data_IF_730349502560
#
_entry.id   IF_730349502560
#
_cell.length_a   1.000
_cell.length_b   1.000
_cell.length_c   1.000
_cell.angle_alpha   90.00
_cell.angle_beta   90.00
_cell.angle_gamma   90.00
#
_symmetry.space_group_name_H-M   'P 1'
#
loop_
_entity.id
_entity.type
_entity.pdbx_description
1 polymer ?
#
# COMPACT_ATOMS: atom_id res chain seq x y z
N UNK A 1 -17.58 -16.01 -8.10
CA UNK A 1 -15.94 -15.51 -8.85
C UNK A 1 -15.15 -15.09 -8.31
N UNK A 2 -13.66 -15.39 -8.38
CA UNK A 2 -12.95 -15.27 -7.62
C UNK A 2 -12.74 -14.17 -7.08
N UNK A 3 -12.86 -12.90 -7.81
CA UNK A 3 -12.77 -11.54 -6.97
C UNK A 3 -13.45 -11.81 -5.41
N UNK A 4 -15.27 -12.31 -5.44
CA UNK A 4 -16.13 -11.83 -4.62
C UNK A 4 -15.89 -13.25 -3.64
N UNK A 5 -15.15 -14.11 -3.66
CA UNK A 5 -14.33 -14.73 -2.86
C UNK A 5 -13.15 -14.40 -2.05
N UNK A 6 -11.84 -13.79 -2.63
CA UNK A 6 -11.18 -12.90 -2.21
C UNK A 6 -11.55 -11.95 -1.78
N UNK A 7 -12.40 -11.07 -1.82
CA UNK A 7 -13.36 -10.09 -1.06
C UNK A 7 -13.97 -10.43 0.44
N UNK A 8 -14.95 -11.77 0.00
CA UNK A 8 -15.72 -12.07 1.12
C UNK A 8 -14.71 -12.71 2.39
N UNK A 9 -13.14 -13.11 1.89
CA UNK A 9 -12.57 -14.00 2.82
C UNK A 9 -11.62 -13.62 3.55
N UNK A 10 -10.76 -11.63 3.06
CA UNK A 10 -10.37 -11.00 3.14
C UNK A 10 -11.12 -9.81 4.21
N UNK A 11 -12.08 -9.88 4.17
CA UNK A 11 -12.94 -8.60 4.82
C UNK A 11 -12.75 -8.86 6.23
N UNK A 12 -13.12 -9.86 6.69
CA UNK A 12 -12.55 -9.99 8.43
C UNK A 12 -11.14 -9.37 8.46
N UNK A 13 -10.28 -9.67 7.80
CA UNK A 13 -9.30 -9.24 8.27
C UNK A 13 -8.94 -7.70 8.06
N UNK A 14 -9.50 -6.95 7.32
CA UNK A 14 -9.77 -5.73 6.88
C UNK A 14 -10.39 -5.19 7.48
N UNK A 15 -11.55 -5.46 8.26
CA UNK A 15 -12.04 -5.22 9.36
C UNK A 15 -11.32 -4.80 10.69
N UNK A 16 -10.61 -6.02 10.87
CA UNK A 16 -9.60 -6.13 12.52
C UNK A 16 -8.55 -4.88 11.95
N UNK A 17 -7.97 -4.89 10.35
CA UNK A 17 -7.20 -3.68 10.76
C UNK A 17 -7.29 -2.40 10.77
N UNK A 18 -8.81 -2.26 10.31
CA UNK A 18 -9.25 -0.67 10.37
C UNK A 18 -9.69 -0.24 12.39
N UNK A 19 -10.21 -1.28 12.88
CA UNK A 19 -10.30 -1.42 14.28
C UNK A 19 -8.64 -0.83 14.62
N UNK A 20 -7.41 -0.98 14.68
CA UNK A 20 -6.13 -1.01 15.00
C UNK A 20 -6.09 0.59 16.03
N UNK A 21 -5.67 0.54 16.73
CA UNK A 21 -5.02 2.21 17.57
C UNK A 21 -4.77 2.82 15.88
N UNK A 22 -3.41 2.42 15.37
CA UNK A 22 -2.47 2.77 14.60
C UNK A 22 -3.82 3.57 13.64
N UNK A 23 -4.65 2.85 12.55
CA UNK A 23 -5.37 3.09 11.97
C UNK A 23 -6.35 4.33 11.64
N UNK A 24 -7.21 4.48 13.46
CA UNK A 24 -7.97 4.98 13.85
C UNK A 24 -7.36 6.50 14.10
N UNK A 25 -6.17 6.52 14.96
CA UNK A 25 -5.37 7.56 15.18
C UNK A 25 -5.01 8.60 13.87
N UNK A 26 -4.67 7.78 12.80
CA UNK A 26 -4.87 8.76 11.41
C UNK A 26 -6.13 9.18 10.79
N UNK A 27 -7.33 8.73 11.11
CA UNK A 27 -8.55 9.33 11.11
C UNK A 27 -9.13 10.22 12.05
N UNK A 28 -8.30 10.21 13.06
CA UNK A 28 -8.79 11.27 14.31
C UNK A 28 -8.98 12.87 13.94
N UNK A 29 -9.80 13.38 14.39
CA UNK A 29 -9.70 15.07 14.26
C UNK A 29 -8.35 15.35 15.08
N UNK A 30 -7.50 14.80 15.72
CA UNK A 30 -6.37 15.34 16.20
C UNK A 30 -5.28 14.74 15.60
N UNK A 31 -5.00 13.93 14.82
CA UNK A 31 -4.01 13.28 13.88
C UNK A 31 -2.99 14.69 13.68
N UNK A 32 -1.57 13.84 14.12
CA UNK A 32 -0.54 15.26 13.89
C UNK A 32 0.35 14.78 12.59
N UNK A 33 1.01 15.50 11.82
CA UNK A 33 1.87 15.25 11.00
C UNK A 33 2.57 14.05 11.31
N UNK A 34 3.38 14.31 12.67
CA UNK A 34 4.32 13.24 13.62
C UNK A 34 3.75 12.03 13.19
N UNK A 35 2.30 11.64 13.46
CA UNK A 35 1.21 10.33 13.26
C UNK A 35 1.42 9.85 12.03
N UNK A 36 1.08 10.99 11.20
CA UNK A 36 1.52 10.54 9.51
C UNK A 36 2.54 9.86 9.08
N UNK A 37 3.78 10.42 9.11
CA UNK A 37 5.17 10.13 9.06
C UNK A 37 5.50 9.29 9.87
N UNK A 38 5.01 8.43 11.16
CA UNK A 38 5.10 7.41 11.81
C UNK A 38 4.54 6.09 10.96
N UNK A 39 3.52 6.86 10.85
CA UNK A 39 2.35 5.60 9.59
C UNK A 39 3.47 5.53 8.25
N UNK A 40 3.88 6.34 8.07
CA UNK A 40 4.51 5.72 6.58
C UNK A 40 5.81 5.65 6.81
N UNK A 41 6.34 5.68 7.93
CA UNK A 41 7.83 5.11 8.20
C UNK A 41 7.09 3.29 8.36
N UNK A 42 5.98 3.00 9.18
CA UNK A 42 5.19 1.42 9.39
C UNK A 42 5.39 0.80 8.49
N UNK A 43 4.43 1.93 7.35
CA UNK A 43 4.46 1.08 6.00
C UNK A 43 5.57 1.15 5.11
N UNK A 44 6.72 1.97 5.13
CA UNK A 44 7.69 1.66 4.53
C UNK A 44 8.55 0.14 4.94
N UNK A 45 8.40 0.23 6.45
CA UNK A 45 9.07 -1.26 6.65
C UNK A 45 8.39 -2.86 6.63
N UNK A 46 7.04 -2.50 5.97
CA UNK A 46 6.40 -3.83 5.45
C UNK A 46 6.50 -3.79 3.40
N UNK A 47 6.18 -2.73 3.07
CA UNK A 47 6.30 -2.74 1.88
C UNK A 47 7.18 -3.42 1.42
N UNK A 48 8.85 -2.13 1.48
CA UNK A 48 9.83 -2.46 0.73
C UNK A 48 10.04 -3.75 1.02
N UNK A 49 10.33 -4.46 2.03
CA UNK A 49 10.65 -6.15 2.10
C UNK A 49 9.83 -6.91 1.44
N UNK A 50 8.16 -6.73 1.49
CA UNK A 50 7.23 -7.37 0.90
C UNK A 50 7.52 -7.53 -0.54
N UNK A 51 7.63 -5.98 -1.19
CA UNK A 51 7.71 -6.17 -2.53
C UNK A 51 8.96 -6.58 -3.18
N UNK A 52 9.98 -6.55 -2.30
CA UNK A 52 10.95 -7.48 -3.49
C UNK A 52 10.89 -8.33 -3.05
N UNK A 53 10.71 -9.16 -2.09
CA UNK A 53 10.09 -10.66 -2.31
C UNK A 53 9.10 -10.73 -3.36
N UNK A 54 8.12 -10.16 -3.80
CA UNK A 54 7.21 -9.87 -4.86
C UNK A 54 7.79 -10.10 -5.83
N UNK A 55 8.62 -9.25 -6.19
CA UNK A 55 9.27 -8.77 -7.40
C UNK A 55 10.23 -10.10 -7.41
N UNK A 56 10.53 -10.55 -7.05
CA UNK A 56 11.81 -11.99 -7.10
C UNK A 56 10.85 -12.92 -6.83
N UNK A 57 9.20 -13.37 -7.20
CA UNK A 57 8.17 -14.87 -7.02
C UNK A 57 7.95 -15.53 -8.71
N UNK A 58 8.21 -14.39 -9.41
CA UNK A 58 8.29 -15.04 -11.09
C UNK A 58 8.32 -14.08 -11.72
N UNK A 59 8.24 -14.28 -12.79
CA UNK A 59 8.80 -14.00 -14.28
C UNK A 59 7.75 -13.27 -14.47
N UNK A 60 7.41 -11.62 -14.00
CA UNK A 60 6.07 -11.07 -14.24
C UNK A 60 6.27 -10.63 -15.91
N UNK A 61 7.75 -9.91 -16.13
CA UNK A 61 7.17 -9.86 -17.72
C UNK A 61 6.62 -11.21 -18.43
N UNK A 62 6.81 -12.55 -18.30
CA UNK A 62 6.45 -13.90 -19.03
C UNK A 62 4.62 -13.60 -18.37
N UNK A 63 4.27 -13.30 -17.74
CA UNK A 63 2.62 -13.21 -17.72
C UNK A 63 2.60 -11.46 -18.02
N UNK A 64 2.79 -10.71 -18.58
CA UNK A 64 2.53 -9.66 -19.31
C UNK A 64 1.91 -9.14 -18.24
N UNK A 65 2.41 -8.78 -17.07
CA UNK A 65 2.21 -7.97 -15.93
C UNK A 65 3.75 -6.82 -15.68
N UNK A 66 3.27 -5.60 -15.70
CA UNK A 66 4.20 -4.45 -15.47
C UNK A 66 4.21 -4.54 -13.68
N UNK A 67 5.15 -5.31 -13.06
CA UNK A 67 5.19 -5.46 -11.37
C UNK A 67 5.56 -3.88 -10.81
N UNK A 68 6.70 -3.20 -11.61
CA UNK A 68 7.40 -2.25 -11.43
C UNK A 68 6.27 -1.13 -11.01
N UNK A 69 5.50 -0.57 -11.90
CA UNK A 69 4.54 -0.27 -11.62
C UNK A 69 3.07 0.46 -10.70
N UNK A 70 3.49 -1.44 -9.99
CA UNK A 70 2.70 -1.41 -8.99
C UNK A 70 3.43 -0.83 -7.84
N UNK A 71 4.62 -1.12 -7.60
CA UNK A 71 5.12 -0.90 -6.20
C UNK A 71 4.86 0.29 -5.90
N UNK A 72 5.17 0.18 -4.59
CA UNK A 72 4.95 1.62 -3.14
C UNK A 72 6.03 2.25 -2.89
N UNK A 73 6.51 1.03 -2.43
CA UNK A 73 7.93 2.06 -1.67
C UNK A 73 8.63 3.00 -2.25
N UNK A 74 8.52 3.32 -3.59
CA UNK A 74 9.40 4.79 -4.08
C UNK A 74 8.41 5.84 -3.97
N UNK A 75 6.95 5.85 -3.78
CA UNK A 75 6.14 6.75 -3.24
C UNK A 75 6.43 6.81 -1.67
N UNK A 76 6.14 5.70 -0.88
CA UNK A 76 6.46 6.13 0.61
C UNK A 76 7.77 6.78 0.79
N UNK A 77 8.73 6.37 0.12
CA UNK A 77 9.80 7.16 0.35
C UNK A 77 10.17 8.43 -0.32
N UNK A 78 9.41 8.72 -1.29
CA UNK A 78 9.52 10.25 -1.71
C UNK A 78 8.53 11.06 -0.44
N UNK A 79 7.42 10.58 -0.12
CA UNK A 79 6.81 11.12 0.84
C UNK A 79 7.67 11.55 2.07
N UNK A 80 8.47 10.93 2.44
CA UNK A 80 9.30 10.44 4.02
C UNK A 80 10.29 11.74 4.09
N UNK A 81 10.88 11.87 2.28
CA UNK A 81 12.12 12.21 2.38
C UNK A 81 11.31 14.15 2.43
N UNK A 82 9.86 14.31 1.50
CA UNK A 82 9.53 15.43 2.07
C UNK A 82 8.99 15.73 2.83
N UNK A 83 8.57 15.06 4.32
CA UNK A 83 8.23 15.14 5.00
C UNK A 83 8.77 15.51 6.41
N UNK A 84 10.01 14.79 6.40
CA UNK A 84 10.92 14.28 7.38
C UNK A 84 12.31 14.76 7.31
N UNK A 85 12.53 15.92 6.12
CA UNK A 85 13.91 16.60 5.90
C UNK A 85 14.78 15.77 5.29
N UNK A 86 14.34 14.96 4.58
CA UNK A 86 15.32 14.30 3.71
C UNK A 86 15.63 11.97 4.09
N UNK A 87 16.62 11.58 3.69
CA UNK A 87 16.84 9.99 3.65
C UNK A 87 17.06 10.15 5.32
N UNK A 88 17.06 10.64 6.60
CA UNK A 88 16.80 10.62 8.00
C UNK A 88 15.69 9.84 8.27
N UNK A 89 14.53 10.39 7.62
CA UNK A 89 13.69 10.12 7.92
C UNK A 89 13.09 8.61 7.72
N UNK A 90 13.71 7.60 6.60
CA UNK A 90 13.78 6.44 5.91
C UNK A 90 14.32 5.28 7.31
N UNK A 91 15.63 5.80 7.30
CA UNK A 91 16.57 5.51 8.65
C UNK A 91 15.19 4.59 10.29
N UNK A 92 14.51 5.57 10.50
CA UNK A 92 13.59 5.05 11.49
C UNK A 92 12.41 4.09 11.11
N UNK A 93 12.16 3.62 9.85
CA UNK A 93 11.05 2.97 9.28
C UNK A 93 11.59 1.14 10.14
N UNK A 94 10.57 0.75 10.54
CA UNK A 94 10.87 -0.04 11.52
C UNK A 94 10.58 -1.55 11.10
N UNK A 95 12.07 -2.60 10.40
CA UNK A 95 11.75 -3.57 9.76
C UNK A 95 10.72 -4.69 10.30
N UNK A 96 10.04 -5.34 8.90
CA UNK A 96 8.96 -5.97 9.38
C UNK A 96 10.00 -7.56 8.70
N UNK A 97 10.25 -7.87 10.06
CA UNK A 97 10.60 -9.50 10.26
C UNK A 97 9.95 -10.67 9.50
N UNK A 98 8.25 -10.44 9.74
CA UNK A 98 7.34 -11.53 9.73
C UNK A 98 6.40 -10.99 8.51
N UNK A 99 7.15 -11.33 7.44
CA UNK A 99 6.51 -11.31 6.06
C UNK A 99 5.73 -12.35 5.55
N UNK A 100 4.49 -12.68 4.93
CA UNK A 100 3.71 -13.88 4.18
C UNK A 100 4.74 -14.91 3.44
N UNK A 101 4.42 -15.75 3.38
CA UNK A 101 4.65 -16.61 2.36
C UNK A 101 4.87 -16.59 1.39
N UNK A 102 5.60 -15.94 0.05
CA UNK A 102 5.37 -16.08 -1.05
C UNK A 102 6.14 -17.45 -2.12
N UNK A 103 5.43 -18.65 -1.92
CA UNK A 103 6.16 -19.61 -2.55
C UNK A 103 5.65 -20.31 -3.90
N UNK A 104 4.55 -19.23 -4.12
CA UNK A 104 3.62 -19.41 -5.79
C UNK A 104 3.35 -18.51 -6.30
N UNK A 105 3.64 -18.35 -8.03
CA UNK A 105 2.68 -17.53 -8.22
C UNK A 105 1.10 -16.96 -7.70
N UNK A 106 0.44 -17.75 -7.64
CA UNK A 106 -0.84 -17.74 -6.92
C UNK A 106 -1.00 -17.07 -5.77
N UNK A 107 0.04 -17.28 -4.74
CA UNK A 107 0.52 -17.03 -3.26
C UNK A 107 0.95 -14.98 -3.62
N UNK A 108 1.57 -14.66 -4.87
CA UNK A 108 1.99 -13.77 -5.21
C UNK A 108 1.26 -12.88 -5.54
N UNK A 109 -0.02 -13.50 -6.04
CA UNK A 109 -1.28 -13.19 -6.88
C UNK A 109 -2.21 -12.26 -5.51
N UNK A 110 -2.55 -13.39 -4.79
CA UNK A 110 -3.39 -12.85 -3.64
C UNK A 110 -2.62 -11.98 -3.02
N UNK A 111 -1.27 -11.98 -2.83
CA UNK A 111 -0.32 -10.83 -1.65
C UNK A 111 -0.64 -9.95 -2.33
N UNK A 112 -0.40 -9.29 -4.17
CA UNK A 112 -0.66 -8.09 -4.74
C UNK A 112 -2.23 -7.65 -4.51
N UNK A 113 -3.33 -8.64 -5.01
CA UNK A 113 -4.87 -8.28 -4.43
C UNK A 113 -4.92 -7.32 -3.15
N UNK A 114 -4.38 -7.55 -2.13
CA UNK A 114 -4.38 -7.41 -1.16
C UNK A 114 -3.76 -6.20 -1.12
N UNK A 115 -2.23 -5.72 -1.57
CA UNK A 115 -2.00 -4.53 -1.55
C UNK A 115 -2.51 -3.46 -2.55
N UNK A 116 -2.79 -3.92 -3.94
CA UNK A 116 -3.81 -3.15 -4.83
C UNK A 116 -5.15 -2.81 -4.45
N UNK A 117 -5.88 -3.36 -3.26
CA UNK A 117 -6.96 -3.15 -2.55
C UNK A 117 -6.75 -2.23 -1.41
N UNK A 118 -5.61 -2.30 -0.77
CA UNK A 118 -5.24 -0.80 0.39
C UNK A 118 -5.29 0.26 -0.40
N UNK A 119 -5.00 0.59 -1.68
CA UNK A 119 -5.13 1.49 -2.13
C UNK A 119 -6.38 2.03 -2.00
N UNK A 120 -7.46 1.69 -2.60
CA UNK A 120 -8.54 2.36 -2.29
C UNK A 120 -8.60 2.55 -1.00
N UNK A 121 -8.68 1.91 -0.30
CA UNK A 121 -9.02 2.39 1.66
C UNK A 121 -7.82 3.74 2.09
N UNK A 122 -6.92 3.59 1.36
CA UNK A 122 -6.08 4.92 0.97
C UNK A 122 -6.50 6.11 0.86
N UNK A 123 -7.56 6.38 -0.04
CA UNK A 123 -7.97 7.44 -0.52
C UNK A 123 -8.88 7.93 0.51
N UNK A 124 -9.00 7.30 1.61
CA UNK A 124 -9.89 7.92 3.09
C UNK A 124 -9.00 8.73 3.32
N UNK A 125 -8.06 8.23 3.77
CA UNK A 125 -6.92 8.69 4.56
C UNK A 125 -5.70 9.80 3.86
N UNK A 126 -5.60 9.97 2.04
CA UNK A 126 -5.49 10.84 1.46
C UNK A 126 -6.48 12.09 1.95
N UNK A 127 -7.11 11.82 1.73
CA UNK A 127 -8.59 13.62 1.73
C UNK A 127 -8.56 13.36 3.33
N UNK A 128 -8.85 13.16 4.06
CA UNK A 128 -8.90 13.39 5.54
C UNK A 128 -7.30 13.99 5.72
N UNK A 129 -6.12 13.56 5.25
CA UNK A 129 -4.75 14.74 5.90
C UNK A 129 -4.35 15.50 4.83
N UNK A 130 -5.05 15.63 3.27
CA UNK A 130 -4.78 15.83 2.60
C UNK A 130 -5.48 17.72 2.95
N UNK A 131 -6.68 17.49 3.30
CA UNK A 131 -7.56 18.70 3.47
C UNK A 131 -7.32 19.12 5.00
N UNK A 132 -6.99 18.60 5.86
CA UNK A 132 -6.52 19.72 6.92
C UNK A 132 -5.02 20.07 6.95
N UNK A 133 -3.73 19.11 6.06
CA UNK A 133 -2.52 19.73 6.33
C UNK A 133 -1.89 20.61 4.47
N UNK A 134 -2.94 20.51 4.05
CA UNK A 134 -2.43 20.97 2.10
C UNK A 134 -1.64 20.15 1.80
N UNK A 135 -2.10 19.11 1.91
CA UNK A 135 -0.82 18.32 1.19
C UNK A 135 -1.22 17.63 0.04
N UNK A 136 -0.36 16.95 -0.99
CA UNK A 136 -0.56 16.85 -2.17
C UNK A 136 0.07 15.95 -2.48
N UNK A 137 0.07 15.06 -3.89
CA UNK A 137 1.09 14.29 -4.36
C UNK A 137 2.42 14.43 -4.15
N UNK A 138 2.81 16.06 -4.75
CA UNK A 138 3.92 16.46 -5.36
C UNK A 138 4.67 16.58 -3.37
N UNK A 139 3.71 16.94 -2.59
CA UNK A 139 4.16 17.19 -1.29
C UNK A 139 4.08 15.89 0.25
N UNK A 140 3.99 15.23 -0.21
CA UNK A 140 3.81 14.22 1.05
C UNK A 140 2.89 13.63 0.94
N UNK A 141 1.99 13.20 -0.03
CA UNK A 141 0.84 12.13 -0.23
C UNK A 141 0.85 11.53 -1.76
N UNK A 142 2.07 11.35 -1.88
CA UNK A 142 2.28 10.66 -3.27
C UNK A 142 1.75 9.06 -2.94
N UNK A 143 2.17 8.20 -1.96
CA UNK A 143 1.97 6.86 -1.67
C UNK A 143 -0.07 6.74 -1.59
N UNK A 144 -0.52 7.43 -1.16
CA UNK A 144 -1.91 7.48 -0.42
C UNK A 144 -2.67 7.91 -1.80
N UNK A 145 -1.85 8.46 -3.14
CA UNK A 145 -2.38 8.97 -4.38
C UNK A 145 -1.89 8.22 -5.41
N UNK A 146 -1.29 7.01 -5.08
CA UNK A 146 -0.42 5.71 -5.57
C UNK A 146 -1.31 5.94 -7.51
N UNK A 147 -2.37 6.08 -7.45
CA UNK A 147 -2.91 5.60 -9.31
C UNK A 147 -3.63 7.48 -9.88
N UNK A 148 -3.55 7.92 -8.48
CA UNK A 148 -4.59 9.32 -8.50
C UNK A 148 -6.13 9.03 -9.26
N UNK A 149 -7.31 9.08 -10.17
CA UNK A 149 -7.88 8.92 -10.18
C UNK A 149 -8.54 7.56 -11.23
N UNK A 150 -7.22 6.79 -10.95
CA UNK A 150 -7.30 5.29 -11.41
C UNK A 150 -7.07 3.97 -10.75
N UNK A 151 -7.80 4.79 -9.35
CA UNK A 151 -7.54 3.66 -8.03
C UNK A 151 -8.62 2.60 -8.77
N UNK A 152 -9.65 3.16 -9.06
CA UNK A 152 -10.78 2.26 -9.18
C UNK A 152 -10.62 0.96 -10.81
N UNK A 153 -9.57 1.44 -11.70
CA UNK A 153 -9.22 0.82 -12.81
C UNK A 153 -8.18 0.17 -12.22
N UNK A 154 -7.22 -0.06 -11.45
CA UNK A 154 -6.36 -0.97 -10.98
C UNK A 154 -6.46 -2.39 -9.94
N UNK A 155 -7.43 -2.22 -9.69
CA UNK A 155 -8.24 -3.67 -8.77
C UNK A 155 -8.92 -4.17 -10.32
N UNK A 156 -9.26 -3.40 -11.00
CA UNK A 156 -10.30 -4.34 -12.67
C UNK A 156 -9.17 -5.05 -13.32
N UNK A 157 -7.87 -4.37 -13.42
CA UNK A 157 -6.78 -4.86 -14.18
C UNK A 157 -6.35 -6.01 -13.79
N UNK A 158 -6.19 -5.93 -12.23
CA UNK A 158 -5.43 -7.34 -11.45
C UNK A 158 -6.64 -8.39 -11.87
N UNK A 159 -8.07 -8.39 -11.74
CA UNK A 159 -8.83 -9.17 -11.54
C UNK A 159 -8.98 -10.15 -13.05
N UNK A 160 -8.75 -8.94 -13.92
CA UNK A 160 -8.36 -9.76 -15.13
C UNK A 160 -7.40 -10.56 -15.37
N UNK A 161 -6.28 -10.49 -14.91
CA UNK A 161 -4.84 -11.11 -14.66
C UNK A 161 -5.01 -12.66 -13.83
N UNK A 162 -6.59 -12.85 -12.78
CA UNK A 162 -6.59 -13.88 -12.08
C UNK A 162 -7.23 -14.76 -12.65
N UNK A 163 -8.25 -14.30 -14.06
CA UNK A 163 -9.25 -14.77 -14.71
C UNK A 163 -8.51 -15.67 -15.81
N UNK A 164 -7.67 -15.10 -16.34
CA UNK A 164 -7.10 -15.52 -17.23
C UNK A 164 -6.16 -17.01 -17.04
N UNK A 165 -5.90 -17.45 -15.42
CA UNK A 165 -5.09 -18.22 -15.00
C UNK A 165 -6.00 -19.44 -14.51
#
# INVERSE_FOLDING_TARGET
>A
MLFERLKATTSPYHQRLEGEPLSRSLLAPTATLNDYVYILQTNLGFYAPLEDRLGKACDWAALDFNYEQRRKTPLIEQDLRVLGGGDTALLYAPECNRLPPIGSVAAALGALYVLEGATLGGQLIARHIAMRRKLHPQNGCAFYNSYGDQVGRSGRRLELLCRSK
#
